data_IF_500201613241
#
_entry.id   IF_500201613241
#
_cell.length_a   1.000
_cell.length_b   1.000
_cell.length_c   1.000
_cell.angle_alpha   90.00
_cell.angle_beta   90.00
_cell.angle_gamma   90.00
#
_symmetry.space_group_name_H-M   'P 1'
#
loop_
_entity.id
_entity.type
_entity.pdbx_description
1 polymer ?
#
# COMPACT_ATOMS: atom_id res chain seq x y z
N UNK A 1 -79.17 -30.33 -18.31
CA UNK A 1 -77.41 -30.53 -18.44
C UNK A 1 -75.99 -29.39 -17.73
N UNK A 2 -76.24 -29.14 -17.01
CA UNK A 2 -75.04 -28.47 -16.65
C UNK A 2 -73.70 -28.68 -16.87
N UNK A 3 -73.25 -27.89 -17.32
CA UNK A 3 -71.84 -28.14 -17.49
C UNK A 3 -70.80 -26.82 -16.71
N UNK A 4 -70.44 -27.71 -15.71
CA UNK A 4 -69.40 -26.83 -14.43
C UNK A 4 -67.92 -26.90 -15.70
N UNK A 5 -67.57 -25.61 -15.81
CA UNK A 5 -66.29 -25.40 -16.48
C UNK A 5 -65.30 -24.90 -15.14
N UNK A 6 -64.33 -26.14 -14.78
CA UNK A 6 -63.60 -25.60 -13.65
C UNK A 6 -61.94 -25.13 -14.45
N UNK A 7 -62.21 -23.85 -13.76
CA UNK A 7 -60.97 -23.02 -14.14
C UNK A 7 -59.96 -23.03 -13.16
N UNK A 8 -58.65 -23.94 -13.88
CA UNK A 8 -57.35 -24.13 -12.95
C UNK A 8 -56.07 -22.73 -12.83
N UNK A 9 -56.95 -22.02 -12.58
CA UNK A 9 -55.27 -21.19 -11.97
C UNK A 9 -54.20 -21.52 -11.50
N UNK A 10 -53.20 -21.67 -12.55
CA UNK A 10 -51.48 -21.73 -12.37
C UNK A 10 -51.19 -20.83 -11.97
N UNK A 11 -51.13 -20.93 -10.31
CA UNK A 11 -50.10 -19.68 -9.70
C UNK A 11 -48.39 -20.13 -10.04
N UNK A 12 -47.97 -19.50 -10.97
CA UNK A 12 -46.62 -19.56 -11.28
C UNK A 12 -45.92 -18.53 -9.99
N UNK A 13 -45.33 -19.21 -9.11
CA UNK A 13 -44.19 -18.65 -7.85
C UNK A 13 -42.91 -18.50 -8.67
N UNK A 14 -42.55 -16.54 -8.96
CA UNK A 14 -41.42 -16.42 -9.29
C UNK A 14 -40.79 -16.24 -7.88
N UNK A 15 -39.71 -17.40 -7.97
CA UNK A 15 -38.66 -17.26 -7.10
C UNK A 15 -37.66 -16.21 -7.13
N UNK A 16 -37.87 -15.25 -6.44
CA UNK A 16 -37.05 -14.37 -6.29
C UNK A 16 -35.73 -14.64 -6.13
N UNK A 17 -34.37 -15.12 -6.56
CA UNK A 17 -33.27 -15.43 -6.76
C UNK A 17 -32.46 -14.25 -5.91
N UNK A 18 -32.05 -14.14 -5.09
CA UNK A 18 -31.59 -13.40 -3.92
C UNK A 18 -30.00 -12.72 -4.14
N UNK A 19 -29.93 -12.09 -5.09
CA UNK A 19 -28.91 -11.43 -5.82
C UNK A 19 -27.93 -11.15 -4.38
N UNK A 20 -26.56 -12.22 -3.97
CA UNK A 20 -25.57 -11.75 -3.11
C UNK A 20 -24.88 -10.78 -3.38
N UNK A 21 -24.70 -9.56 -2.19
CA UNK A 21 -24.23 -8.44 -2.59
C UNK A 21 -22.58 -8.62 -3.11
N UNK A 22 -22.17 -8.11 -3.92
CA UNK A 22 -20.80 -8.19 -4.92
C UNK A 22 -19.86 -8.09 -3.63
N UNK A 23 -19.09 -8.58 -3.90
CA UNK A 23 -17.95 -8.97 -2.07
C UNK A 23 -17.35 -7.52 -2.21
N UNK A 24 -17.32 -7.26 -0.88
CA UNK A 24 -16.73 -5.58 -0.73
C UNK A 24 -15.03 -5.56 -1.52
N UNK A 25 -14.54 -5.01 -2.34
CA UNK A 25 -13.06 -5.26 -2.93
C UNK A 25 -12.32 -5.15 -1.98
N UNK A 26 -10.71 -5.12 -2.33
CA UNK A 26 -9.95 -5.54 -1.27
C UNK A 26 -9.96 -6.11 0.24
N UNK A 27 -10.52 -7.29 0.42
CA UNK A 27 -11.02 -7.65 1.66
C UNK A 27 -9.91 -8.91 1.96
N UNK A 28 -8.83 -8.92 0.95
CA UNK A 28 -7.70 -9.87 0.85
C UNK A 28 -6.72 -9.59 2.30
N UNK A 29 -6.24 -10.70 2.97
CA UNK A 29 -5.77 -10.75 4.46
C UNK A 29 -4.62 -9.82 4.04
N UNK A 30 -3.98 -10.23 2.72
CA UNK A 30 -2.91 -9.38 2.17
C UNK A 30 -2.80 -7.73 2.31
N UNK A 31 -4.08 -7.66 1.72
CA UNK A 31 -4.37 -5.51 1.43
C UNK A 31 -4.36 -5.16 2.87
N UNK A 32 -4.33 -5.73 3.90
CA UNK A 32 -4.22 -4.84 5.36
C UNK A 32 -2.70 -4.92 5.64
N UNK A 33 -1.88 -5.35 5.02
CA UNK A 33 -0.84 -5.48 5.05
C UNK A 33 -0.05 -4.24 5.51
N UNK A 34 -0.50 -3.18 4.62
CA UNK A 34 -0.14 -1.73 5.32
C UNK A 34 -0.73 -1.12 6.55
N UNK A 35 -1.46 -1.63 6.88
CA UNK A 35 -2.53 -1.16 8.21
C UNK A 35 -1.57 -0.25 9.65
N UNK A 36 -0.42 -1.13 9.83
CA UNK A 36 0.26 -0.41 10.50
C UNK A 36 0.83 0.88 10.13
N UNK A 37 0.75 1.34 8.40
CA UNK A 37 1.43 2.61 8.29
C UNK A 37 0.21 3.57 8.61
N UNK A 38 -1.08 2.98 8.75
CA UNK A 38 -2.06 4.12 8.48
C UNK A 38 -2.32 4.98 9.58
N UNK A 39 -2.49 6.66 9.45
CA UNK A 39 -2.54 7.37 10.55
C UNK A 39 -1.30 8.88 10.21
N UNK A 40 -1.08 9.56 11.30
CA UNK A 40 -0.11 10.63 11.08
C UNK A 40 0.33 10.60 11.69
N UNK A 41 2.02 10.58 11.40
CA UNK A 41 3.23 10.48 11.99
C UNK A 41 4.37 11.53 11.92
N UNK A 42 5.45 11.58 13.37
CA UNK A 42 6.30 12.66 13.46
C UNK A 42 7.43 11.51 12.84
N UNK A 43 7.86 12.29 12.10
CA UNK A 43 9.53 11.75 11.60
C UNK A 43 10.68 12.24 11.98
N UNK A 44 12.27 11.27 12.29
CA UNK A 44 12.75 11.66 12.45
C UNK A 44 14.21 11.08 12.05
N UNK A 45 15.08 12.10 11.57
CA UNK A 45 16.64 11.50 10.82
C UNK A 45 17.42 11.92 11.29
N UNK A 46 18.78 12.30 10.94
CA UNK A 46 19.74 12.13 11.70
C UNK A 46 19.79 12.97 13.25
N UNK A 47 19.05 12.12 14.00
CA UNK A 47 18.38 12.30 15.11
C UNK A 47 17.98 14.21 15.61
N UNK A 48 18.31 14.77 14.64
CA UNK A 48 17.93 16.02 15.02
C UNK A 48 16.26 16.52 14.04
N UNK A 49 16.03 15.91 12.79
CA UNK A 49 14.95 16.50 12.52
C UNK A 49 13.64 15.69 11.68
N UNK A 50 13.16 15.89 10.55
CA UNK A 50 11.94 16.32 10.96
C UNK A 50 11.10 16.08 10.09
N UNK A 51 10.24 15.71 9.77
CA UNK A 51 9.05 15.56 9.00
C UNK A 51 7.88 15.06 9.80
N UNK A 52 6.82 15.75 8.50
CA UNK A 52 5.58 14.45 8.59
C UNK A 52 4.77 13.95 7.69
N UNK A 53 3.93 13.23 8.28
CA UNK A 53 3.70 11.83 6.74
C UNK A 53 2.14 11.72 7.42
N UNK A 54 1.07 11.99 6.43
CA UNK A 54 -0.22 11.35 6.67
C UNK A 54 -0.14 10.20 5.62
N UNK A 55 -0.66 9.28 5.85
CA UNK A 55 -1.43 8.15 5.34
C UNK A 55 -2.52 7.56 5.33
N UNK A 56 -3.43 7.63 4.25
CA UNK A 56 -4.84 7.29 4.80
C UNK A 56 -5.18 5.84 3.50
N UNK A 57 -5.78 5.40 4.15
CA UNK A 57 -6.98 4.55 3.28
C UNK A 57 -7.52 5.35 2.01
N UNK A 58 -8.00 5.06 0.61
CA UNK A 58 -8.72 5.86 -0.10
C UNK A 58 -9.20 4.84 -1.55
N UNK A 59 -10.04 5.33 -1.90
CA UNK A 59 -10.43 4.62 -3.52
C UNK A 59 -11.08 3.31 -2.57
N UNK A 60 -12.09 3.70 -1.97
CA UNK A 60 -12.98 2.41 -0.93
C UNK A 60 -11.80 1.25 -0.34
N UNK A 61 -10.83 2.09 0.12
CA UNK A 61 -9.52 1.38 1.58
C UNK A 61 -9.38 0.14 0.53
N UNK A 62 -9.10 0.74 -0.90
CA UNK A 62 -7.72 -0.07 -2.01
C UNK A 62 -6.78 0.16 -1.93
N UNK A 63 -6.45 1.31 -1.59
CA UNK A 63 -4.90 2.09 -1.59
C UNK A 63 -4.60 2.89 -0.72
N UNK A 64 -3.71 3.24 -0.39
CA UNK A 64 -2.46 3.46 0.51
C UNK A 64 -2.10 4.71 0.46
N UNK A 65 -2.51 5.88 0.46
CA UNK A 65 -1.95 7.19 -0.04
C UNK A 65 -1.12 7.71 0.51
N UNK A 66 -0.01 8.05 0.60
CA UNK A 66 1.36 9.10 1.59
C UNK A 66 1.64 10.32 1.04
N UNK A 67 1.27 11.34 2.22
CA UNK A 67 1.02 12.60 2.05
C UNK A 67 2.63 13.12 2.35
N UNK A 68 3.72 13.03 2.39
CA UNK A 68 5.13 13.34 2.76
C UNK A 68 5.20 14.95 2.89
N UNK A 69 5.89 15.56 3.84
CA UNK A 69 6.20 16.49 4.00
C UNK A 69 7.96 16.74 4.96
N UNK A 70 8.75 17.44 4.35
CA UNK A 70 10.07 17.63 4.99
C UNK A 70 9.93 19.71 5.38
N UNK A 71 9.74 19.86 6.60
CA UNK A 71 9.49 21.12 6.72
C UNK A 71 10.71 22.28 6.94
N UNK A 72 11.69 21.29 6.91
CA UNK A 72 12.97 22.28 6.76
C UNK A 72 13.27 22.62 5.36
N UNK A 73 13.21 21.40 4.53
CA UNK A 73 13.93 21.97 2.79
C UNK A 73 12.66 21.91 1.89
N UNK A 74 11.38 22.21 2.69
CA UNK A 74 10.11 22.59 2.07
C UNK A 74 9.55 21.00 0.95
N UNK A 75 10.37 20.00 1.38
CA UNK A 75 10.08 18.82 0.20
C UNK A 75 8.94 18.32 0.47
N UNK A 76 8.23 17.81 -0.52
CA UNK A 76 7.05 17.00 -0.59
C UNK A 76 7.17 16.19 -1.89
N UNK A 77 6.58 15.31 -1.46
CA UNK A 77 6.22 14.08 -1.78
C UNK A 77 4.96 13.25 -1.64
N UNK A 78 4.63 12.69 -2.80
CA UNK A 78 3.55 11.25 -2.37
C UNK A 78 3.38 9.78 -3.17
N UNK A 79 2.83 9.04 -2.21
CA UNK A 79 3.02 7.90 -2.86
C UNK A 79 1.61 7.18 -2.78
N UNK A 80 1.09 6.34 -4.01
CA UNK A 80 0.25 5.52 -3.66
C UNK A 80 0.75 3.39 -3.89
N UNK A 81 0.23 3.37 -2.67
CA UNK A 81 0.26 1.63 -3.08
C UNK A 81 -1.09 1.05 -2.78
N UNK A 82 -0.93 0.32 -3.69
CA UNK A 82 -2.28 -1.24 -3.62
C UNK A 82 -1.63 -2.49 -3.56
N UNK A 83 -2.85 -3.36 -3.24
CA UNK A 83 -2.29 -4.77 -2.99
C UNK A 83 -2.60 -5.48 -4.45
N UNK A 84 -1.99 -6.04 -5.43
CA UNK A 84 -2.64 -6.71 -6.69
C UNK A 84 -2.87 -8.19 -5.92
N UNK A 85 -4.07 -8.25 -5.99
CA UNK A 85 -3.91 -10.29 -5.93
C UNK A 85 -3.58 -11.07 -7.04
N UNK A 86 -3.69 -10.31 -8.38
CA UNK A 86 -3.22 -11.25 -9.14
C UNK A 86 -1.77 -11.85 -9.23
N UNK A 87 -0.69 -10.83 -8.58
CA UNK A 87 1.09 -11.01 -8.62
C UNK A 87 0.93 -11.27 -7.31
N UNK A 88 0.13 -11.12 -5.98
CA UNK A 88 0.08 -11.39 -4.70
C UNK A 88 1.26 -10.31 -4.08
N UNK A 89 1.53 -9.29 -4.99
CA UNK A 89 2.43 -8.06 -4.74
C UNK A 89 1.65 -6.71 -4.65
N UNK A 90 2.38 -5.97 -3.27
CA UNK A 90 2.24 -4.80 -3.38
C UNK A 90 3.01 -4.07 -4.35
N UNK A 91 2.24 -2.82 -4.96
CA UNK A 91 2.65 -1.99 -5.88
C UNK A 91 2.84 -0.42 -5.45
N UNK A 92 3.78 0.50 -5.49
CA UNK A 92 3.86 1.78 -5.01
C UNK A 92 4.15 2.67 -6.26
N UNK A 93 3.88 3.74 -6.31
CA UNK A 93 4.28 5.01 -7.13
C UNK A 93 4.59 5.81 -6.33
N UNK A 94 6.11 6.40 -6.31
CA UNK A 94 6.26 7.69 -5.36
C UNK A 94 6.53 9.00 -6.66
N UNK A 95 6.15 10.17 -6.24
CA UNK A 95 6.30 10.95 -6.96
C UNK A 95 7.04 12.45 -6.08
N UNK A 96 7.67 13.47 -6.10
CA UNK A 96 7.71 15.10 -6.02
C UNK A 96 7.85 15.48 -6.58
N UNK A 97 7.97 17.03 -5.37
CA UNK A 97 8.04 18.22 -6.04
C UNK A 97 9.48 18.44 -6.89
N UNK A 98 10.42 17.13 -7.05
CA UNK A 98 11.65 17.06 -7.72
C UNK A 98 11.67 16.85 -9.02
N UNK A 99 10.44 16.00 -9.18
CA UNK A 99 10.56 15.31 -10.35
C UNK A 99 10.75 14.08 -10.70
N UNK A 100 10.84 13.49 -9.36
CA UNK A 100 11.00 12.22 -8.95
C UNK A 100 10.06 11.15 -9.72
N UNK A 101 10.15 9.77 -10.22
CA UNK A 101 9.15 9.46 -10.39
C UNK A 101 9.93 7.52 -10.10
N UNK A 102 8.96 6.93 -8.82
CA UNK A 102 9.78 5.77 -8.77
C UNK A 102 8.48 5.08 -8.66
N UNK A 103 8.67 3.62 -8.87
CA UNK A 103 7.95 2.47 -9.31
C UNK A 103 8.61 1.27 -8.00
N UNK A 104 7.56 0.81 -7.11
CA UNK A 104 8.37 -0.02 -6.51
C UNK A 104 7.71 -1.27 -6.23
N UNK A 105 7.84 -2.65 -5.71
CA UNK A 105 6.95 -3.71 -5.61
C UNK A 105 7.18 -4.66 -4.90
N UNK A 106 6.55 -5.65 -4.10
CA UNK A 106 7.30 -6.09 -3.09
C UNK A 106 5.93 -6.68 -2.14
N UNK A 107 6.35 -6.96 -0.35
CA UNK A 107 4.99 -6.87 0.64
C UNK A 107 5.65 -7.62 1.70
N UNK A 108 5.52 -8.42 2.55
CA UNK A 108 6.14 -8.98 3.57
C UNK A 108 7.14 -9.92 3.68
N UNK A 109 8.78 -9.66 3.78
CA UNK A 109 9.64 -10.65 3.78
C UNK A 109 9.29 -10.23 5.96
N UNK A 110 8.99 -12.02 6.33
CA UNK A 110 8.72 -11.91 7.30
C UNK A 110 8.21 -10.90 8.39
N UNK A 111 8.95 -9.93 9.43
CA UNK A 111 8.19 -9.23 10.24
C UNK A 111 8.75 -7.54 9.63
N UNK A 112 9.19 -7.99 8.30
CA UNK A 112 9.32 -6.55 7.53
C UNK A 112 8.42 -6.04 6.08
N UNK A 113 7.58 -5.15 6.07
CA UNK A 113 7.65 -5.04 4.71
C UNK A 113 8.71 -4.13 3.44
N UNK A 114 9.14 -4.92 2.89
CA UNK A 114 10.01 -4.60 2.07
C UNK A 114 9.26 -4.35 0.55
N UNK A 115 9.68 -3.42 -0.37
CA UNK A 115 9.45 -2.63 -1.95
C UNK A 115 10.83 -2.14 -2.42
N UNK A 116 10.92 -2.90 -3.56
CA UNK A 116 12.06 -3.04 -4.42
C UNK A 116 11.80 -2.69 -5.92
N UNK A 117 12.55 -1.79 -6.23
CA UNK A 117 12.49 -0.67 -7.63
C UNK A 117 13.03 -2.44 -8.28
N UNK A 118 12.62 -2.22 -9.69
CA UNK A 118 13.53 -2.79 -10.75
C UNK A 118 15.10 -2.17 -10.95
N UNK A 119 15.50 -2.89 -11.57
CA UNK A 119 17.21 -2.65 -11.87
C UNK A 119 17.52 -1.86 -12.66
N UNK A 120 18.25 -0.78 -12.31
CA UNK A 120 18.05 0.74 -13.18
C UNK A 120 19.80 0.43 -13.55
N UNK A 121 20.14 1.51 -14.81
CA UNK A 121 21.16 1.93 -15.22
C UNK A 121 21.83 3.04 -14.43
N UNK A 122 22.86 3.31 -13.58
CA UNK A 122 23.54 4.59 -12.86
C UNK A 122 24.91 4.84 -13.67
N UNK A 123 25.04 5.76 -13.73
CA UNK A 123 26.42 6.16 -14.41
C UNK A 123 27.74 5.26 -13.33
N UNK A 124 26.93 4.72 -12.24
CA UNK A 124 27.86 3.81 -11.68
C UNK A 124 27.94 2.26 -11.66
N UNK A 125 26.99 2.04 -12.75
CA UNK A 125 26.70 0.77 -13.00
C UNK A 125 25.26 0.32 -12.65
N UNK A 126 24.84 -0.90 -12.63
CA UNK A 126 23.48 -1.73 -12.18
C UNK A 126 23.51 -0.96 -10.54
N UNK A 127 21.99 -0.88 -10.45
CA UNK A 127 21.28 -0.34 -8.90
C UNK A 127 20.05 -1.28 -9.10
N UNK A 128 19.66 -1.67 -8.03
CA UNK A 128 18.37 -2.09 -7.15
C UNK A 128 18.35 -0.98 -6.17
N UNK A 129 17.21 -0.34 -6.15
CA UNK A 129 17.04 0.52 -4.43
C UNK A 129 15.52 -0.25 -3.97
N UNK A 130 15.64 -0.39 -2.32
CA UNK A 130 14.31 -0.95 -1.26
C UNK A 130 14.15 0.44 -0.60
N UNK A 131 12.59 0.37 -0.04
CA UNK A 131 12.44 0.50 1.15
C UNK A 131 12.06 -0.70 2.22
N UNK A 132 12.24 -0.44 3.31
CA UNK A 132 12.20 -1.39 4.12
C UNK A 132 11.84 -0.60 5.57
N UNK A 133 10.69 -1.69 5.71
CA UNK A 133 9.64 -0.79 7.04
C UNK A 133 10.03 -2.09 8.08
N UNK A 134 10.65 -1.56 9.04
CA UNK A 134 11.05 -2.64 10.33
C UNK A 134 10.71 -1.98 11.60
N UNK A 135 10.91 -3.16 12.84
CA UNK A 135 10.78 -2.54 13.76
C UNK A 135 9.28 -2.42 14.44
N UNK A 136 8.37 -2.59 13.48
CA UNK A 136 6.81 -2.12 13.59
C UNK A 136 6.29 -2.83 14.41
N UNK A 137 5.61 -1.35 15.45
CA UNK A 137 5.17 -1.30 16.61
C UNK A 137 3.82 -0.77 16.37
N UNK A 138 2.53 -0.70 17.66
CA UNK A 138 1.36 -0.24 17.24
C UNK A 138 1.60 1.67 16.90
N UNK A 139 2.38 2.39 17.72
CA UNK A 139 2.91 3.70 17.82
C UNK A 139 4.53 4.01 16.79
N UNK A 140 5.26 2.91 16.39
CA UNK A 140 6.57 3.27 15.54
C UNK A 140 6.49 2.03 14.59
N UNK A 141 7.56 2.63 14.17
CA UNK A 141 8.27 1.44 13.31
C UNK A 141 9.80 2.25 12.48
N UNK A 142 10.71 1.79 12.23
CA UNK A 142 12.32 2.38 11.36
C UNK A 142 11.68 2.06 9.77
N UNK A 143 12.22 3.13 8.89
CA UNK A 143 11.90 2.84 7.55
C UNK A 143 13.03 3.13 7.17
N UNK A 144 13.91 2.42 6.04
CA UNK A 144 15.19 2.62 5.46
C UNK A 144 15.03 2.82 3.73
N UNK A 145 15.72 3.62 2.99
CA UNK A 145 16.20 3.48 2.12
C UNK A 145 17.25 3.02 1.49
N UNK A 146 17.52 1.88 0.70
CA UNK A 146 18.77 1.28 0.73
C UNK A 146 19.12 0.72 -1.08
N UNK A 147 20.32 0.51 -1.11
CA UNK A 147 20.82 0.56 -2.66
C UNK A 147 21.80 -0.80 -2.64
N UNK A 148 21.57 -1.38 -3.62
CA UNK A 148 22.39 -2.79 -3.81
C UNK A 148 23.03 -2.39 -5.36
N UNK A 149 24.18 -2.72 -5.32
CA UNK A 149 24.89 -3.02 -6.58
C UNK A 149 25.30 -3.95 -7.33
N UNK A 150 25.22 -5.21 -6.43
CA UNK A 150 25.06 -6.22 -6.31
C UNK A 150 24.26 -7.56 -6.95
N UNK A 151 23.52 -7.18 -7.35
CA UNK A 151 22.12 -8.52 -7.56
C UNK A 151 21.49 -8.24 -6.84
N UNK A 152 21.28 -7.31 -5.40
CA UNK A 152 20.40 -7.71 -4.09
C UNK A 152 20.57 -8.53 -3.09
N UNK A 153 22.15 -8.59 -3.65
CA UNK A 153 22.98 -9.54 -2.43
C UNK A 153 23.27 -9.17 -0.75
N UNK A 154 23.87 -7.48 -1.34
CA UNK A 154 24.15 -6.98 0.12
C UNK A 154 23.49 -5.29 -0.15
N UNK A 155 23.14 -4.39 0.71
CA UNK A 155 22.52 -3.58 0.58
C UNK A 155 23.12 -2.73 1.96
N UNK A 156 22.97 -1.14 1.38
CA UNK A 156 23.34 -0.07 1.84
C UNK A 156 22.30 0.92 1.85
N UNK A 157 21.98 1.66 3.46
CA UNK A 157 21.40 2.51 3.46
C UNK A 157 21.71 3.64 3.27
N UNK A 158 20.95 4.38 2.60
CA UNK A 158 21.43 6.17 1.88
C UNK A 158 20.35 6.63 2.48
N UNK A 159 19.17 6.68 3.62
CA UNK A 159 18.36 7.01 4.52
C UNK A 159 17.43 6.23 5.24
N UNK A 160 17.50 6.89 6.44
CA UNK A 160 17.04 5.90 7.52
C UNK A 160 16.00 6.87 8.22
N UNK A 161 14.86 6.83 8.64
CA UNK A 161 13.49 7.20 9.11
C UNK A 161 13.17 6.79 10.44
N UNK A 162 13.05 7.06 11.17
CA UNK A 162 12.40 6.94 13.01
C UNK A 162 10.54 7.54 12.24
N UNK A 163 9.60 6.68 12.53
CA UNK A 163 8.50 7.32 13.44
C UNK A 163 7.94 7.08 13.87
N UNK A 164 7.16 7.81 14.61
CA UNK A 164 6.62 8.14 15.80
C UNK A 164 4.83 8.68 15.42
N UNK A 165 3.94 7.89 16.09
CA UNK A 165 2.48 7.86 15.68
C UNK A 165 2.49 9.47 16.24
N UNK A 166 1.94 10.38 15.38
CA UNK A 166 1.18 11.67 16.30
C UNK A 166 0.05 11.23 17.07
N UNK A 167 -0.09 12.05 18.33
CA UNK A 167 -1.22 11.74 19.03
C UNK A 167 -2.05 13.07 18.78
#
# INVERSE_FOLDING_TARGET
MRTILLLLCLVIGFQAIAQTPPAKPCTAPQATQFDFWIGEWNLTWNDTLHGINKIEKVLGECTVQENFYDPNTKYTGKSWSVYNPRTAKWHQTWVDDRGSYIVLTGGMEGDKMVLKTGEQQTPNGKQINRMVYHNIKADSFDWSWEASTDGGTTWKPSWQIHYVRKK
#
